data_IF_393623122022
#
_entry.id   IF_393623122022
#
_cell.length_a   1.000
_cell.length_b   1.000
_cell.length_c   1.000
_cell.angle_alpha   90.00
_cell.angle_beta   90.00
_cell.angle_gamma   90.00
#
_symmetry.space_group_name_H-M   'P 1'
#
loop_
_entity.id
_entity.type
_entity.pdbx_description
1 polymer ?
#
# COMPACT_ATOMS: atom_id res chain seq x y z
N UNK A 1 8.23 3.42 39.60
CA UNK A 1 7.14 3.04 40.00
C UNK A 1 7.73 2.02 38.25
N UNK A 2 7.64 0.70 38.45
CA UNK A 2 7.75 -0.34 37.78
C UNK A 2 6.28 -0.66 36.94
N UNK A 3 6.17 -0.28 35.35
CA UNK A 3 5.07 -0.37 35.03
C UNK A 3 5.08 -2.01 34.88
N UNK A 4 4.32 -2.68 35.15
CA UNK A 4 4.06 -4.35 34.81
C UNK A 4 3.21 -3.79 33.72
N UNK A 5 3.77 -3.89 32.38
CA UNK A 5 3.18 -4.08 30.94
C UNK A 5 3.03 -6.07 30.83
N UNK A 6 1.33 -5.98 30.85
CA UNK A 6 1.03 -7.26 30.62
C UNK A 6 1.17 -7.30 29.36
N UNK A 7 2.27 -8.09 28.98
CA UNK A 7 2.86 -8.79 27.34
C UNK A 7 1.70 -9.52 26.53
N UNK A 8 0.88 -9.77 27.17
CA UNK A 8 -0.45 -10.88 26.42
C UNK A 8 -0.94 -9.74 25.49
N UNK A 9 -1.48 -8.73 26.79
CA UNK A 9 -2.39 -7.31 25.70
C UNK A 9 -1.20 -6.79 25.12
N UNK A 10 -0.10 -6.29 25.51
CA UNK A 10 0.55 -5.84 24.04
C UNK A 10 0.40 -7.00 23.04
N UNK A 11 1.01 -8.47 23.13
CA UNK A 11 0.65 -9.01 21.86
C UNK A 11 -0.55 -9.04 21.20
N UNK A 12 -2.06 -8.96 21.74
CA UNK A 12 -2.61 -9.14 21.32
C UNK A 12 -2.91 -7.67 20.90
N UNK A 13 -2.69 -6.62 21.04
CA UNK A 13 -2.49 -5.54 20.72
C UNK A 13 -1.81 -5.48 19.04
N UNK A 14 -1.12 -6.22 18.99
CA UNK A 14 0.18 -5.91 18.15
C UNK A 14 -0.25 -6.58 16.98
N UNK A 15 -1.25 -7.93 17.26
CA UNK A 15 -1.97 -8.90 16.18
C UNK A 15 -3.37 -8.02 15.83
N UNK A 16 -3.49 -7.42 16.89
CA UNK A 16 -4.97 -6.49 15.71
C UNK A 16 -4.65 -5.45 14.78
N UNK A 17 -3.46 -4.87 15.27
CA UNK A 17 -3.07 -3.72 14.39
C UNK A 17 -2.22 -4.32 12.99
N UNK A 18 -1.66 -5.39 13.24
CA UNK A 18 -1.19 -6.16 11.72
C UNK A 18 -1.82 -6.16 10.97
N UNK A 19 -3.55 -6.96 11.90
CA UNK A 19 -4.94 -7.54 10.70
C UNK A 19 -5.16 -6.05 10.40
N UNK A 20 -5.11 -5.13 10.75
CA UNK A 20 -5.76 -3.81 10.40
C UNK A 20 -4.96 -3.35 9.22
N UNK A 21 -3.57 -3.35 9.47
CA UNK A 21 -2.31 -2.94 8.00
C UNK A 21 -2.92 -3.98 6.69
N UNK A 22 -2.85 -5.01 7.51
CA UNK A 22 -3.16 -5.91 5.99
C UNK A 22 -4.36 -5.70 5.40
N UNK A 23 -5.69 -5.56 6.38
CA UNK A 23 -6.96 -5.06 5.89
C UNK A 23 -7.09 -3.87 4.61
N UNK A 24 -6.16 -2.92 5.08
CA UNK A 24 -6.00 -1.76 4.63
C UNK A 24 -5.37 -1.83 3.21
N UNK A 25 -4.30 -2.47 3.51
CA UNK A 25 -3.10 -2.81 2.29
C UNK A 25 -4.22 -3.67 0.88
N UNK A 26 -5.15 -4.78 1.24
CA UNK A 26 -5.81 -5.32 1.29
C UNK A 26 -7.34 -4.65 0.11
N UNK A 27 -7.44 -3.68 1.02
CA UNK A 27 -8.76 -2.79 0.61
C UNK A 27 -8.39 -1.82 -0.49
N UNK A 28 -6.75 -1.14 -0.46
CA UNK A 28 -6.58 -0.79 -1.33
C UNK A 28 -6.17 -1.42 -2.88
N UNK A 29 -5.75 -2.55 -2.64
CA UNK A 29 -5.65 -3.99 -3.99
C UNK A 29 -6.53 -4.13 -4.19
N UNK A 30 -8.23 -4.61 -3.82
CA UNK A 30 -9.31 -5.34 -3.88
C UNK A 30 -10.18 -3.93 -3.88
N UNK A 31 -10.41 -2.93 -3.45
CA UNK A 31 -11.24 -1.91 -3.49
C UNK A 31 -11.16 -0.61 -4.26
N UNK A 32 -10.15 -1.23 -5.25
CA UNK A 32 -9.53 -0.30 -6.75
C UNK A 32 -10.88 -1.02 -7.47
N UNK A 33 -11.52 -0.33 -8.00
CA UNK A 33 -12.66 0.01 -9.03
C UNK A 33 -11.71 -0.53 -10.36
N UNK A 34 -12.24 -1.01 -11.73
CA UNK A 34 -11.53 -1.27 -12.35
C UNK A 34 -11.34 -0.69 -13.03
N UNK A 35 -11.57 0.65 -13.14
CA UNK A 35 -11.90 2.11 -13.62
C UNK A 35 -10.56 2.72 -13.20
N UNK A 36 -10.61 2.87 -11.63
CA UNK A 36 -9.75 2.91 -10.96
C UNK A 36 -8.03 2.50 -11.25
N UNK A 37 -7.85 1.16 -11.70
CA UNK A 37 -6.83 0.34 -12.40
C UNK A 37 -6.89 0.58 -13.65
N UNK A 38 -7.12 1.34 -14.05
CA UNK A 38 -7.31 1.54 -15.74
C UNK A 38 -6.80 2.92 -15.93
N UNK A 39 -7.33 3.83 -14.87
CA UNK A 39 -7.01 5.41 -15.02
C UNK A 39 -4.87 5.23 -14.76
N UNK A 40 -5.23 4.77 -13.46
CA UNK A 40 -3.51 4.27 -12.95
C UNK A 40 -2.45 3.81 -14.24
N UNK A 41 -3.17 2.81 -14.34
CA UNK A 41 -2.27 2.21 -15.39
C UNK A 41 -2.28 3.27 -17.15
N UNK A 42 -3.47 4.25 -16.96
CA UNK A 42 -3.16 4.81 -18.43
C UNK A 42 -2.01 5.67 -17.83
N UNK A 43 -1.92 6.62 -16.60
CA UNK A 43 -1.07 7.58 -15.64
C UNK A 43 0.52 6.74 -16.14
N UNK A 44 0.58 5.91 -15.72
CA UNK A 44 1.71 4.93 -15.78
C UNK A 44 1.97 4.83 -17.12
N UNK A 45 1.48 4.64 -17.87
CA UNK A 45 2.16 4.40 -19.65
C UNK A 45 2.52 5.57 -20.00
N UNK A 46 1.56 6.55 -19.81
CA UNK A 46 1.72 7.99 -20.00
C UNK A 46 3.50 8.77 -19.78
N UNK A 47 3.56 8.24 -18.23
CA UNK A 47 5.05 8.66 -17.55
C UNK A 47 5.77 7.76 -18.38
N UNK A 48 5.83 6.28 -18.38
CA UNK A 48 7.06 5.55 -19.60
C UNK A 48 6.93 6.16 -20.62
N UNK A 49 5.92 6.58 -21.52
CA UNK A 49 6.31 7.44 -22.67
C UNK A 49 6.84 8.37 -22.83
N UNK A 50 6.39 9.07 -21.63
CA UNK A 50 7.55 10.46 -21.06
C UNK A 50 8.76 10.25 -20.83
N UNK A 51 8.83 9.06 -20.74
CA UNK A 51 10.08 9.12 -20.04
C UNK A 51 11.06 8.54 -20.54
N UNK A 52 10.82 7.38 -21.90
CA UNK A 52 11.20 7.08 -23.08
C UNK A 52 11.13 8.12 -24.33
N UNK A 53 10.48 8.78 -24.31
CA UNK A 53 10.64 10.08 -25.03
C UNK A 53 12.08 11.13 -24.88
N UNK A 54 12.75 11.12 -23.54
CA UNK A 54 13.30 11.57 -22.94
C UNK A 54 14.28 11.12 -22.90
N UNK A 55 14.67 9.99 -22.77
CA UNK A 55 15.99 8.84 -23.16
C UNK A 55 16.30 9.37 -24.37
N UNK A 56 17.75 10.38 -24.57
CA UNK A 56 18.15 10.35 -25.51
C UNK A 56 18.81 8.84 -25.53
N UNK A 57 19.17 8.19 -26.91
CA UNK A 57 19.59 7.15 -27.55
C UNK A 57 20.99 7.63 -27.41
N UNK A 58 21.85 6.65 -26.74
CA UNK A 58 23.23 6.91 -26.58
C UNK A 58 23.75 5.77 -27.30
#
# INVERSE_FOLDING_TARGET
MTQITNLNRFRKQKAREDARRDADANAAKHGRTKEQKLAEKADQDRAAKHLDGVKRDD
#
